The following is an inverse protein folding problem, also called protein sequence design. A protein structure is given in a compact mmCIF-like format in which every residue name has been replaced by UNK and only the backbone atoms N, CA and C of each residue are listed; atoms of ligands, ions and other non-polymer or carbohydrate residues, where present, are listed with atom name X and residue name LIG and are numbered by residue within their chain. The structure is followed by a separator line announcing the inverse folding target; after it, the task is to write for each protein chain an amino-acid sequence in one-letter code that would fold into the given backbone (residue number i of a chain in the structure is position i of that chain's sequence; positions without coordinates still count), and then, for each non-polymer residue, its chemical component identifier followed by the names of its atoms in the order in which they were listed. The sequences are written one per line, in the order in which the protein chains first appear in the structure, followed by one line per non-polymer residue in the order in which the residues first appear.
data_IF_797471125103
#
_entry.id   IF_797471125103
#
_cell.length_a   1.000
_cell.length_b   1.000
_cell.length_c   1.000
_cell.angle_alpha   90.00
_cell.angle_beta   90.00
_cell.angle_gamma   90.00
#
_symmetry.space_group_name_H-M   'P 1'
#
loop_
_entity.id
_entity.type
_entity.pdbx_description
1 polymer ?
#
# COMPACT_ATOMS: atom_id res chain seq x y z
N UNK A 1 3.62 -17.87 -5.31
CA UNK A 1 3.85 -17.97 -3.64
C UNK A 1 3.58 -16.31 -3.38
N UNK A 2 2.39 -16.14 -2.61
CA UNK A 2 2.61 -15.10 -2.18
C UNK A 2 2.89 -15.14 -0.51
N UNK A 3 3.70 -13.51 -0.29
CA UNK A 3 4.68 -13.23 0.36
C UNK A 3 3.90 -12.38 1.57
N UNK A 4 3.26 -12.33 2.77
CA UNK A 4 3.06 -10.82 3.56
C UNK A 4 4.44 -9.77 3.20
N UNK A 5 3.81 -8.39 2.90
CA UNK A 5 4.46 -7.64 3.64
C UNK A 5 3.76 -6.27 4.32
N UNK A 6 4.96 -5.76 5.66
CA UNK A 6 3.98 -4.64 6.32
C UNK A 6 3.82 -3.37 5.05
N UNK A 7 3.17 -3.26 4.58
CA UNK A 7 2.43 -1.85 3.99
C UNK A 7 1.28 -1.69 3.95
N UNK A 8 0.96 -0.30 3.43
CA UNK A 8 -0.67 0.14 3.03
C UNK A 8 -0.87 -0.40 1.80
N UNK A 9 -1.66 -0.40 1.08
CA UNK A 9 -2.09 -0.43 -0.25
C UNK A 9 -3.40 -0.12 -0.96
N UNK A 10 -3.57 1.03 -1.99
CA UNK A 10 -4.40 1.08 -2.20
C UNK A 10 -4.42 1.01 -3.64
N UNK A 11 -5.69 0.91 -4.61
CA UNK A 11 -6.04 0.67 -6.09
C UNK A 11 -6.42 1.88 -6.59
N UNK A 12 -5.50 2.76 -7.29
CA UNK A 12 -6.27 3.99 -7.95
C UNK A 12 -5.82 3.17 -10.06
N UNK A 13 -7.22 2.96 -10.75
CA UNK A 13 -7.35 3.55 -12.17
C UNK A 13 -7.24 1.87 -12.26
N UNK A 14 -7.21 0.74 -11.34
CA UNK A 14 -6.84 -0.73 -11.58
C UNK A 14 -5.31 -0.48 -11.43
N UNK A 15 -4.55 0.27 -10.91
CA UNK A 15 -3.09 -0.14 -10.81
C UNK A 15 -3.06 -0.05 -8.92
N UNK A 16 -2.31 -0.82 -8.59
CA UNK A 16 -1.99 -0.17 -6.66
C UNK A 16 -0.44 0.53 -6.71
N UNK A 17 -1.05 1.77 -5.77
CA UNK A 17 -0.07 2.37 -5.01
C UNK A 17 0.52 1.53 -3.22
N UNK A 18 1.59 0.75 -3.43
CA UNK A 18 2.47 0.72 -1.82
C UNK A 18 2.65 1.76 -1.32
N UNK A 19 2.13 1.58 -0.24
CA UNK A 19 2.51 3.05 0.78
C UNK A 19 3.44 2.68 2.13
N UNK A 20 4.82 2.79 1.80
CA UNK A 20 5.64 2.22 3.02
C UNK A 20 6.66 2.82 3.84
N UNK A 21 6.69 2.67 5.03
CA UNK A 21 7.69 4.05 5.99
C UNK A 21 7.62 3.30 7.22
N UNK A 22 8.44 3.98 8.22
CA UNK A 22 8.07 3.58 9.73
C UNK A 22 6.82 3.72 10.25
N UNK A 23 6.72 3.04 11.44
CA UNK A 23 5.50 3.03 12.02
C UNK A 23 5.56 5.29 12.57
N UNK A 24 3.76 5.41 12.14
CA UNK A 24 3.85 7.05 12.83
C UNK A 24 4.00 7.92 11.50
N UNK A 25 5.06 7.12 10.83
CA UNK A 25 4.85 8.34 9.25
C UNK A 25 3.38 8.78 8.38
N UNK A 26 2.12 7.98 9.24
CA UNK A 26 0.72 8.60 8.48
C UNK A 26 0.71 7.84 7.18
N UNK A 27 1.14 6.29 7.17
CA UNK A 27 1.12 5.82 5.85
C UNK A 27 -0.96 5.60 5.66
N UNK A 28 -1.46 5.35 6.85
CA UNK A 28 -3.22 4.83 6.88
C UNK A 28 -3.95 6.38 6.93
N UNK A 29 -3.14 7.10 7.51
CA UNK A 29 -3.78 8.75 6.68
C UNK A 29 -3.71 9.20 5.59
N UNK A 30 -2.41 8.64 4.64
CA UNK A 30 -2.10 9.02 3.30
C UNK A 30 -3.48 7.98 2.43
N UNK A 31 -3.11 6.61 2.92
CA UNK A 31 -3.98 6.16 2.20
C UNK A 31 -5.83 6.40 2.50
N UNK A 32 -6.30 6.91 3.55
CA UNK A 32 -7.33 7.66 3.44
C UNK A 32 -7.95 8.55 2.65
N UNK A 33 -6.70 9.67 2.70
CA UNK A 33 -7.28 10.95 2.31
C UNK A 33 -7.31 10.76 -0.16
N UNK A 34 -6.35 9.58 -0.15
CA UNK A 34 -6.31 9.04 -1.53
C UNK A 34 -7.93 8.56 -1.57
N UNK A 35 -8.31 7.40 -0.66
CA UNK A 35 -9.76 6.41 -0.55
C UNK A 35 -11.05 7.96 -0.53
N UNK A 36 -10.46 8.97 0.17
CA UNK A 36 -11.59 10.09 -0.20
C UNK A 36 -11.96 10.73 -1.40
N UNK A 37 -10.76 10.73 -2.40
CA UNK A 37 -10.53 11.35 -4.03
C UNK A 37 -10.87 10.32 -4.67
N UNK A 38 -11.10 9.02 -4.19
CA UNK A 38 -11.50 7.70 -5.31
C UNK A 38 -10.67 6.63 -5.34
N UNK A 39 -9.36 6.31 -4.57
CA UNK A 39 -9.00 5.00 -4.49
C UNK A 39 -9.67 3.88 -3.99
N UNK A 40 -9.52 2.66 -4.09
CA UNK A 40 -9.97 1.51 -3.19
C UNK A 40 -9.13 1.14 -2.48
N UNK A 41 -9.63 1.08 -1.48
CA UNK A 41 -9.14 0.44 -0.43
C UNK A 41 -8.21 -1.24 -0.18
N UNK A 42 -6.97 -1.56 -0.59
CA UNK A 42 -6.25 -3.17 -0.72
C UNK A 42 -6.07 -3.78 1.02
N UNK A 43 -5.15 -2.45 1.56
CA UNK A 43 -4.92 -2.87 3.00
C UNK A 43 -4.20 -1.94 4.16
N UNK A 44 -4.40 -2.41 5.15
CA UNK A 44 -3.67 -1.37 5.56
C UNK A 44 -2.51 -2.16 6.95
N UNK A 45 -1.89 -1.79 6.91
CA UNK A 45 -0.01 -2.37 7.74
C UNK A 45 0.08 -4.05 7.54
N UNK A 46 -0.74 -4.54 6.54
CA UNK A 46 -0.64 -5.68 6.06
C UNK A 46 -0.58 -6.01 5.00
N UNK A 47 -0.51 -6.35 4.04
CA UNK A 47 -0.47 -7.13 2.63
C UNK A 47 -0.02 -8.02 1.73
N UNK A 48 -0.93 -9.06 1.18
CA UNK A 48 0.20 -10.21 0.41
C UNK A 48 0.44 -9.72 -0.99
N UNK A 49 1.69 -9.72 -1.21
CA UNK A 49 2.61 -9.93 -2.77
C UNK A 49 2.77 -11.14 -3.30
N UNK A 50 2.50 -11.22 -4.40
CA UNK A 50 2.90 -12.19 -5.59
C UNK A 50 3.49 -11.51 -6.61
N UNK A 51 4.40 -12.31 -6.99
CA UNK A 51 4.85 -12.76 -8.66
C UNK A 51 4.44 -13.28 -9.26
N UNK A 52 3.76 -12.52 -10.35
CA UNK A 52 3.28 -13.46 -11.45
C UNK A 52 3.80 -13.10 -12.52
N UNK A 53 3.66 -13.84 -13.66
CA UNK A 53 3.49 -13.52 -15.31
C UNK A 53 3.41 -11.60 -15.45
N UNK A 54 4.20 -10.60 -16.03
CA UNK A 54 3.56 -9.65 -16.25
C UNK A 54 4.09 -8.61 -14.80
N UNK A 55 4.22 -9.23 -13.74
CA UNK A 55 5.39 -8.12 -12.61
C UNK A 55 3.82 -9.20 -11.44
N UNK A 56 4.10 -7.69 -10.21
CA UNK A 56 3.98 -7.91 -8.80
C UNK A 56 2.75 -7.07 -8.45
N UNK A 57 2.27 -8.24 -7.77
CA UNK A 57 0.66 -7.84 -7.41
C UNK A 57 0.70 -7.89 -6.12
N UNK A 58 -0.64 -7.11 -5.87
CA UNK A 58 -0.84 -6.75 -4.36
C UNK A 58 -2.24 -7.34 -4.13
N UNK A 59 -2.47 -8.43 -3.02
CA UNK A 59 -3.93 -8.75 -2.36
C UNK A 59 -4.13 -7.73 -0.54
N UNK A 60 -5.16 -7.76 -0.39
CA UNK A 60 -5.61 -7.99 0.93
C UNK A 60 -5.11 -8.99 1.96
N UNK A 61 -4.27 -8.92 3.30
CA UNK A 61 -3.63 -9.43 4.45
C UNK A 61 -4.92 -10.19 4.86
N UNK A 62 -5.34 -11.93 4.67
CA UNK A 62 -6.61 -12.77 5.29
C UNK A 62 -7.07 -11.99 6.65
N UNK A 63 -5.58 -12.02 7.11
CA UNK A 63 -6.06 -11.78 9.01
C UNK A 63 -6.25 -10.66 9.66
N UNK A 64 -6.26 -9.54 8.13
CA UNK A 64 -6.80 -8.21 8.39
C UNK A 64 -7.62 -7.12 7.14
N UNK A 65 -7.96 -7.99 6.69
CA UNK A 65 -8.34 -7.60 5.68
C UNK A 65 -10.17 -7.12 5.83
N UNK A 66 -10.23 -6.12 5.66
CA UNK A 66 -11.20 -4.74 5.44
C UNK A 66 -11.03 -4.16 6.85
N UNK A 67 -9.84 -3.97 7.47
CA UNK A 67 -9.61 -3.40 8.55
C UNK A 67 -8.80 -2.35 8.50
N UNK A 68 -8.55 -1.04 8.51
CA UNK A 68 -7.79 0.19 8.68
C UNK A 68 -7.77 0.37 10.26
N UNK A 69 -6.98 1.22 10.84
CA UNK A 69 -6.36 1.47 12.13
C UNK A 69 -6.60 3.11 11.74
N UNK A 70 -7.66 3.56 12.74
CA UNK A 70 -7.14 5.20 12.59
C UNK A 70 -7.52 6.02 14.06
N UNK A 71 -6.22 6.03 14.28
CA UNK A 71 -6.03 6.89 15.70
C UNK A 71 -6.71 7.65 15.80
N UNK A 72 -7.30 7.53 17.45
CA UNK A 72 -8.49 8.31 18.15
C UNK A 72 -9.69 7.58 17.92
N UNK A 73 -9.90 6.97 16.37
CA UNK A 73 -10.92 6.17 16.25
C UNK A 73 -10.97 4.27 16.59
N UNK A 74 -9.92 4.05 16.39
CA UNK A 74 -9.91 2.42 16.43
C UNK A 74 -9.58 1.83 15.22
N UNK A 75 -10.52 0.55 14.93
CA UNK A 75 -10.41 0.02 13.78
C UNK A 75 -11.32 0.08 13.40
N UNK A 76 -11.44 1.00 11.70
CA UNK A 76 -12.78 0.36 11.54
C UNK A 76 -12.75 -0.55 9.94
N UNK A 77 -13.50 -0.55 9.83
CA UNK A 77 -14.50 -1.64 8.32
C UNK A 77 -14.30 -0.74 7.06
N UNK A 78 -13.87 -1.50 6.18
CA UNK A 78 -13.65 -0.76 4.67
C UNK A 78 -14.16 -1.46 3.37
N UNK A 79 -14.36 -1.43 2.57
CA UNK A 79 -14.52 -1.86 1.32
C UNK A 79 -13.46 -2.43 0.67
N UNK A 80 -13.23 -3.33 0.42
CA UNK A 80 -11.96 -3.82 0.31
C UNK A 80 -11.97 -4.39 -1.90
N UNK A 81 -10.60 -4.28 -2.25
CA UNK A 81 -10.40 -4.18 -3.59
C UNK A 81 -10.05 -5.60 -3.38
N UNK A 82 -9.77 -6.66 -4.33
CA UNK A 82 -9.31 -7.69 -4.10
C UNK A 82 -7.97 -8.06 -4.57
N UNK A 83 -7.63 -7.87 -5.72
CA UNK A 83 -6.07 -7.15 -6.14
C UNK A 83 -5.82 -6.55 -6.95
N UNK A 84 -4.69 -5.84 -7.41
CA UNK A 84 -4.36 -5.13 -8.13
C UNK A 84 -2.53 -5.46 -8.43
N UNK A 85 -2.38 -5.11 -9.76
CA UNK A 85 -0.73 -4.71 -10.12
C UNK A 85 -0.14 -3.55 -9.19
N UNK A 86 0.94 -4.03 -8.71
CA UNK A 86 1.73 -2.93 -8.29
C UNK A 86 2.37 -1.86 -9.44
N UNK A 87 1.79 -0.85 -9.31
CA UNK A 87 2.79 0.23 -10.32
C UNK A 87 3.51 1.29 -9.38
N UNK A 88 3.60 1.84 -8.20
CA UNK A 88 4.45 2.65 -7.34
C UNK A 88 4.41 2.29 -6.04
N UNK A 89 5.39 2.40 -5.64
CA UNK A 89 6.49 2.24 -4.05
C UNK A 89 5.80 3.80 -3.92
N UNK A 90 5.24 4.01 -2.87
CA UNK A 90 5.87 5.16 -1.74
C UNK A 90 6.36 5.58 -0.65
N UNK A 91 7.68 5.46 -0.63
CA UNK A 91 8.23 5.70 0.94
C UNK A 91 7.88 6.91 1.63
N UNK A 92 7.06 6.55 2.64
CA UNK A 92 7.44 7.66 3.63
C UNK A 92 8.20 8.01 4.91
N UNK A 93 9.00 9.30 4.69
CA UNK A 93 10.43 9.33 5.80
C UNK A 93 10.43 10.22 5.97
N UNK A 94 10.89 11.05 7.56
CA UNK A 94 10.38 12.55 7.75
C UNK A 94 11.89 12.85 6.98
N UNK A 95 13.20 12.65 7.25
CA UNK A 95 14.26 13.12 6.16
C UNK A 95 14.32 13.05 4.91
N UNK A 96 12.92 12.56 4.36
CA UNK A 96 12.77 12.39 2.67
C UNK A 96 13.03 14.10 2.19
N UNK A 97 14.37 14.15 1.36
CA UNK A 97 15.16 15.27 0.59
C UNK A 97 13.55 15.77 0.27
N UNK A 98 13.62 17.30 0.07
CA UNK A 98 12.30 18.23 -0.52
C UNK A 98 12.53 18.31 -2.22
N UNK A 99 13.43 18.02 -3.12
CA UNK A 99 13.59 17.66 -4.25
C UNK A 99 14.46 16.00 -4.23
N UNK A 100 14.13 15.50 -5.45
CA UNK A 100 14.89 14.87 -5.94
C UNK A 100 14.76 14.47 -7.45
N UNK A 101 15.73 14.49 -8.05
CA UNK A 101 16.26 14.58 -9.69
C UNK A 101 15.52 13.66 -10.41
N UNK A 102 15.58 12.29 -9.94
CA UNK A 102 15.10 10.97 -10.60
C UNK A 102 13.98 9.98 -9.22
N UNK A 103 13.03 9.30 -9.70
CA UNK A 103 12.55 8.39 -8.87
C UNK A 103 13.31 6.92 -8.76
N UNK A 104 13.59 6.60 -7.57
CA UNK A 104 14.35 5.43 -7.62
C UNK A 104 13.63 4.68 -7.53
N UNK A 105 14.45 3.35 -7.92
CA UNK A 105 14.18 2.01 -8.87
C UNK A 105 13.98 1.21 -6.78
N UNK A 106 12.97 0.11 -6.98
CA UNK A 106 12.91 -0.84 -5.88
C UNK A 106 12.57 -2.13 -6.44
N UNK A 107 13.09 -2.97 -5.86
CA UNK A 107 12.72 -4.88 -6.50
C UNK A 107 12.00 -5.25 -5.20
N UNK A 108 10.65 -5.71 -5.43
CA UNK A 108 10.30 -6.65 -4.51
C UNK A 108 9.76 -8.27 -5.37
N UNK A 109 10.26 -9.05 -4.82
CA UNK A 109 10.21 -10.59 -5.09
C UNK A 109 10.79 -10.79 -6.43
N UNK A 110 11.56 -10.22 -6.92
CA UNK A 110 12.53 -10.41 -7.98
C UNK A 110 12.21 -9.25 -9.44
N UNK A 111 10.89 -8.19 -8.84
CA UNK A 111 10.01 -7.54 -9.86
C UNK A 111 10.43 -6.31 -9.70
N UNK A 112 11.32 -5.18 -10.23
CA UNK A 112 11.81 -3.85 -10.40
C UNK A 112 10.25 -3.00 -10.65
#
# INVERSE_FOLDING_TARGET
MMQPLQATAVGISGRAVLIEGESGTCKSSLALALIDRGASFIGDDGVMLEARQGGLHVSPHPNTRGLIEVRNLGLLTMPVAEEARVALVIRLDREAPRFIGAAARTERLGIS
#
